data_IF_927505768818
#
_entry.id   IF_927505768818
#
_cell.length_a   1.000
_cell.length_b   1.000
_cell.length_c   1.000
_cell.angle_alpha   90.00
_cell.angle_beta   90.00
_cell.angle_gamma   90.00
#
_symmetry.space_group_name_H-M   'P 1'
#
loop_
_entity.id
_entity.type
_entity.pdbx_description
1 polymer ?
#
# COMPACT_ATOMS: atom_id res chain seq x y z
N UNK A 1 -6.28 7.79 10.16
CA UNK A 1 -6.04 6.12 10.36
C UNK A 1 -6.78 5.72 9.16
N UNK A 2 -5.91 5.35 7.98
CA UNK A 2 -6.55 4.15 7.01
C UNK A 2 -6.90 2.93 7.84
N UNK A 3 -8.16 2.62 7.87
CA UNK A 3 -8.97 1.20 8.47
C UNK A 3 -8.54 -0.10 7.30
N UNK A 4 -7.17 0.23 6.84
CA UNK A 4 -6.55 -0.78 6.56
C UNK A 4 -5.36 -1.35 7.32
N UNK A 5 -5.14 -2.91 7.23
CA UNK A 5 -4.24 -3.69 8.39
C UNK A 5 -3.14 -3.71 7.55
N UNK A 6 -1.44 -3.33 8.35
CA UNK A 6 -0.29 -2.96 7.48
C UNK A 6 -0.01 -4.06 6.49
N UNK A 7 -0.03 -5.23 6.98
CA UNK A 7 0.45 -6.54 6.48
C UNK A 7 -0.54 -6.70 4.35
N UNK A 8 -2.00 -6.23 4.69
CA UNK A 8 -2.76 -5.94 3.49
C UNK A 8 -1.63 -4.75 2.34
N UNK A 9 -1.65 -3.90 3.14
CA UNK A 9 -0.74 -2.93 2.11
C UNK A 9 0.58 -3.36 2.01
N UNK A 10 1.52 -4.02 2.52
CA UNK A 10 2.64 -4.78 2.10
C UNK A 10 2.36 -6.00 0.82
N UNK A 11 1.51 -6.40 1.02
CA UNK A 11 0.81 -7.66 0.32
C UNK A 11 0.46 -6.71 -1.38
N UNK A 12 0.08 -5.52 -1.32
CA UNK A 12 -0.41 -4.84 -2.47
C UNK A 12 0.96 -4.49 -3.29
N UNK A 13 1.78 -3.97 -2.12
CA UNK A 13 3.38 -4.11 -2.65
C UNK A 13 4.21 -4.60 -3.47
N UNK A 14 3.98 -5.90 -2.40
CA UNK A 14 4.62 -7.12 -3.21
C UNK A 14 3.88 -7.34 -4.21
N UNK A 15 2.94 -7.43 -4.78
CA UNK A 15 1.79 -7.77 -5.69
C UNK A 15 2.18 -6.56 -6.72
N UNK A 16 3.52 -5.80 -6.56
CA UNK A 16 3.63 -4.42 -7.93
C UNK A 16 2.28 -3.59 -7.49
N UNK A 17 1.12 -4.00 -6.86
CA UNK A 17 -0.10 -3.23 -7.11
C UNK A 17 0.17 -1.15 -6.01
N UNK A 18 1.51 -1.36 -5.61
CA UNK A 18 1.58 0.26 -4.79
C UNK A 18 2.94 0.75 -4.90
N UNK A 19 3.23 1.74 -5.43
CA UNK A 19 4.75 1.73 -5.19
C UNK A 19 5.31 2.09 -3.59
N UNK A 20 6.43 1.05 -3.13
CA UNK A 20 6.95 1.92 -2.09
C UNK A 20 8.39 2.20 -2.03
N UNK A 21 8.38 3.34 -1.14
CA UNK A 21 9.60 4.00 -1.06
C UNK A 21 10.17 3.37 0.23
N UNK A 22 11.43 3.53 0.20
CA UNK A 22 12.10 2.87 1.32
C UNK A 22 13.07 4.48 1.73
N UNK A 23 12.87 4.32 3.07
CA UNK A 23 13.62 5.61 3.90
C UNK A 23 15.00 4.92 4.77
N UNK A 24 15.19 5.89 4.41
CA UNK A 24 17.08 5.64 5.29
C UNK A 24 16.94 4.44 6.34
N UNK A 25 16.00 4.28 7.19
CA UNK A 25 16.10 3.29 8.14
C UNK A 25 15.06 2.02 8.04
N UNK A 26 15.10 1.78 6.67
CA UNK A 26 14.74 0.29 6.30
C UNK A 26 13.41 0.36 5.89
N UNK A 27 12.67 1.48 6.94
CA UNK A 27 10.76 1.30 6.57
C UNK A 27 10.22 1.76 5.29
N UNK A 28 9.32 0.97 4.86
CA UNK A 28 8.29 1.26 3.75
C UNK A 28 7.32 2.48 3.92
N UNK A 29 7.85 3.49 3.01
CA UNK A 29 6.19 4.55 3.15
C UNK A 29 5.32 3.99 1.71
N UNK A 30 4.03 4.32 1.34
CA UNK A 30 3.23 4.34 0.66
C UNK A 30 2.93 5.89 0.05
N UNK A 31 2.71 5.76 -0.86
CA UNK A 31 1.56 7.03 -1.38
C UNK A 31 0.01 6.76 -1.03
N UNK A 32 -0.60 7.59 -0.42
CA UNK A 32 -2.27 7.80 0.60
C UNK A 32 -2.69 7.73 -0.77
N UNK A 33 -2.58 8.52 -2.12
CA UNK A 33 -3.09 8.45 -3.21
C UNK A 33 -3.49 6.94 -3.49
N UNK A 34 -2.67 6.16 -3.92
CA UNK A 34 -2.54 4.75 -4.37
C UNK A 34 -3.50 3.39 -3.08
N UNK A 35 -2.99 3.81 -2.23
CA UNK A 35 -3.69 3.33 -0.95
C UNK A 35 -5.39 3.66 -0.97
N UNK A 36 -5.40 4.88 -1.23
CA UNK A 36 -7.09 4.99 -1.51
C UNK A 36 -7.37 4.37 -2.46
N UNK A 37 -7.25 4.26 -3.50
CA UNK A 37 -7.85 3.92 -5.04
C UNK A 37 -7.75 2.26 -4.64
N UNK A 38 -6.79 1.74 -3.87
CA UNK A 38 -7.09 0.00 -3.71
C UNK A 38 -8.29 0.14 -2.50
N UNK A 39 -8.41 1.05 -2.08
CA UNK A 39 -9.49 1.02 -1.37
C UNK A 39 -11.07 0.89 -1.68
N UNK A 40 -11.14 2.22 -2.75
CA UNK A 40 -12.33 2.30 -3.20
C UNK A 40 -12.53 1.25 -4.59
N UNK A 41 -11.69 0.71 -5.10
CA UNK A 41 -11.56 0.19 -6.18
C UNK A 41 -11.95 -1.75 -5.76
N UNK A 42 -12.31 -1.95 -4.70
CA UNK A 42 -12.05 -3.33 -3.82
C UNK A 42 -11.95 -4.49 -4.96
N UNK A 43 -10.46 -5.24 -4.64
CA UNK A 43 -10.52 -6.65 -5.70
C UNK A 43 -10.43 -6.53 -6.86
N UNK A 44 -9.31 -6.25 -7.29
CA UNK A 44 -9.32 -6.38 -9.17
C UNK A 44 -8.43 -7.71 -9.06
N UNK A 45 -9.53 -8.27 -9.82
CA UNK A 45 -9.82 -9.69 -10.19
C UNK A 45 -8.23 -10.43 -10.12
#
# INVERSE_FOLDING_TARGET
MFRVDPKTVTRWAKAGRLTAIKTLGGHRRYREAEVRAHLNGGGQS
#
